data_IF_071014978667
#
_entry.id   IF_071014978667
#
_cell.length_a   1.000
_cell.length_b   1.000
_cell.length_c   1.000
_cell.angle_alpha   90.00
_cell.angle_beta   90.00
_cell.angle_gamma   90.00
#
_symmetry.space_group_name_H-M   'P 1'
#
loop_
_entity.id
_entity.type
_entity.pdbx_description
1 polymer ?
#
# COMPACT_ATOMS: atom_id res chain seq x y z
N UNK A 1 9.62 -6.51 -16.05
CA UNK A 1 9.49 -6.96 -14.06
C UNK A 1 9.77 -5.54 -13.37
N UNK A 2 9.28 -4.72 -13.16
CA UNK A 2 9.22 -3.57 -12.07
C UNK A 2 10.45 -4.24 -11.13
N UNK A 3 11.48 -3.50 -11.03
CA UNK A 3 12.19 -3.42 -10.14
C UNK A 3 11.93 -2.80 -8.40
N UNK A 4 11.47 -3.44 -7.48
CA UNK A 4 10.89 -2.91 -6.15
C UNK A 4 12.05 -2.12 -5.85
N UNK A 5 12.47 -1.10 -5.19
CA UNK A 5 13.96 -0.48 -4.84
C UNK A 5 12.77 -0.37 -3.55
N UNK A 6 13.43 -1.25 -2.18
CA UNK A 6 13.05 -0.91 -1.43
C UNK A 6 14.03 0.28 -0.47
N UNK A 7 13.27 1.48 -0.18
CA UNK A 7 14.01 2.11 0.55
C UNK A 7 13.52 2.84 1.60
N UNK A 8 14.74 1.82 2.02
CA UNK A 8 14.97 1.30 3.94
C UNK A 8 14.51 2.63 4.45
N UNK A 9 15.59 3.91 4.55
CA UNK A 9 15.73 4.88 4.90
C UNK A 9 14.16 5.92 5.07
N UNK A 10 13.61 5.99 3.58
CA UNK A 10 12.14 6.79 3.29
C UNK A 10 11.02 5.42 4.23
N UNK A 11 11.57 4.43 3.98
CA UNK A 11 10.08 3.47 4.90
C UNK A 11 10.09 3.69 6.44
N UNK A 12 11.55 3.78 7.07
CA UNK A 12 11.10 3.92 8.51
C UNK A 12 11.51 5.04 8.67
N UNK A 13 11.20 6.34 8.53
CA UNK A 13 10.58 7.62 8.48
C UNK A 13 9.34 7.72 8.10
N UNK A 14 9.07 7.68 7.08
CA UNK A 14 7.37 7.46 7.38
C UNK A 14 6.29 6.51 8.31
N UNK A 15 7.23 5.37 8.80
CA UNK A 15 6.53 4.71 9.45
C UNK A 15 7.14 4.55 10.75
N UNK A 16 7.63 5.26 11.37
CA UNK A 16 7.79 5.53 12.70
C UNK A 16 7.05 5.99 13.75
N UNK A 17 5.93 6.12 13.84
CA UNK A 17 4.62 6.52 14.42
C UNK A 17 3.39 5.30 14.21
N UNK A 18 3.87 4.37 13.49
CA UNK A 18 3.11 2.99 13.11
C UNK A 18 3.08 1.99 14.28
N UNK A 19 2.30 1.29 14.53
CA UNK A 19 2.57 0.39 15.24
C UNK A 19 2.75 -0.93 14.09
N UNK A 20 3.13 -2.31 15.31
CA UNK A 20 3.97 -2.99 14.02
C UNK A 20 2.67 -3.71 13.25
N UNK A 21 1.59 -3.81 13.70
CA UNK A 21 0.33 -3.84 12.85
C UNK A 21 0.20 -2.99 11.57
N UNK A 22 -0.01 -2.04 11.55
CA UNK A 22 -0.30 -0.54 10.72
C UNK A 22 1.21 -1.37 9.56
N UNK A 23 2.30 -0.67 10.44
CA UNK A 23 3.09 -1.19 9.24
C UNK A 23 3.29 -2.31 8.59
N UNK A 24 2.73 -3.43 9.57
CA UNK A 24 2.98 -4.50 8.20
C UNK A 24 1.90 -4.59 7.34
N UNK A 25 0.62 -3.70 7.64
CA UNK A 25 -0.18 -3.77 6.42
C UNK A 25 0.21 -2.56 5.27
N UNK A 26 0.82 -1.63 5.90
CA UNK A 26 1.26 -0.69 4.74
C UNK A 26 2.09 -1.70 4.01
N UNK A 27 3.34 -2.48 4.44
CA UNK A 27 4.18 -3.09 3.93
C UNK A 27 3.53 -3.96 2.76
N UNK A 28 2.60 -4.73 3.55
CA UNK A 28 1.48 -5.33 2.16
C UNK A 28 0.87 -5.04 0.86
N UNK A 29 0.57 -3.57 1.71
CA UNK A 29 -0.36 -2.92 0.32
C UNK A 29 0.44 -1.83 -0.72
N UNK A 30 1.92 -1.77 -0.16
CA UNK A 30 2.91 -1.89 -1.06
C UNK A 30 3.89 -3.01 -2.14
N UNK A 31 3.77 -3.67 -1.35
CA UNK A 31 3.80 -4.99 -1.88
C UNK A 31 3.03 -5.71 -3.14
N UNK A 32 1.84 -5.82 -2.82
CA UNK A 32 0.56 -5.66 -3.62
C UNK A 32 0.42 -4.93 -5.19
N UNK A 33 0.78 -3.47 -4.86
CA UNK A 33 0.88 -2.45 -5.49
C UNK A 33 1.92 -2.87 -6.67
N UNK A 34 3.06 -3.20 -6.36
CA UNK A 34 4.42 -3.13 -6.58
C UNK A 34 3.93 -4.75 -7.66
N UNK A 35 3.76 -5.57 -7.37
CA UNK A 35 3.51 -7.17 -8.21
C UNK A 35 2.18 -6.95 -8.75
N UNK A 36 1.47 -5.89 -8.74
CA UNK A 36 -0.07 -6.02 -9.72
C UNK A 36 0.55 -5.11 -11.21
N UNK A 37 1.25 -3.89 -10.20
CA UNK A 37 1.14 -2.52 -11.14
C UNK A 37 -0.24 -2.01 -11.18
N UNK A 38 -1.01 -2.17 -10.29
CA UNK A 38 -2.32 -1.56 -9.99
C UNK A 38 -2.64 -0.85 -8.44
N UNK A 39 -3.93 -0.06 -8.46
CA UNK A 39 -4.00 -0.01 -7.38
C UNK A 39 -5.12 -1.07 -6.53
N UNK A 40 -4.78 -0.81 -5.42
CA UNK A 40 -5.82 -1.51 -4.31
C UNK A 40 -7.23 -1.11 -4.57
N UNK A 41 -8.31 -2.13 -4.70
CA UNK A 41 -9.49 -2.05 -5.00
C UNK A 41 -10.36 -0.91 -4.01
N UNK A 42 -10.99 -0.57 -4.32
CA UNK A 42 -11.97 0.14 -3.51
C UNK A 42 -12.83 -0.38 -2.72
N UNK A 43 -13.10 -1.42 -3.21
CA UNK A 43 -14.06 -2.95 -1.85
C UNK A 43 -13.32 -3.19 -0.82
N UNK A 44 -13.42 -2.19 0.23
CA UNK A 44 -13.16 -2.93 1.64
C UNK A 44 -12.66 -3.96 1.45
N UNK A 45 -13.78 -4.93 1.27
CA UNK A 45 -13.71 -5.99 1.86
C UNK A 45 -12.85 -7.02 0.95
N UNK A 46 -12.65 -6.50 -0.72
CA UNK A 46 -11.76 -6.99 -1.60
C UNK A 46 -10.31 -6.53 -0.60
N UNK A 47 -10.03 -5.22 -0.61
CA UNK A 47 -8.67 -5.01 -0.37
C UNK A 47 -8.38 -5.96 1.48
N UNK A 48 -9.32 -6.29 2.57
CA UNK A 48 -9.11 -6.95 3.41
C UNK A 48 -8.32 -8.03 3.08
N UNK A 49 -9.25 -8.73 2.27
CA UNK A 49 -9.12 -10.14 1.77
C UNK A 49 -7.75 -10.08 1.23
N UNK A 50 -7.44 -9.32 -0.13
CA UNK A 50 -6.11 -9.35 -0.48
C UNK A 50 -5.21 -8.80 0.73
N UNK A 51 -4.93 -8.04 1.31
CA UNK A 51 -4.16 -7.59 2.35
C UNK A 51 -3.70 -8.79 3.57
N UNK A 52 -4.99 -9.73 3.77
CA UNK A 52 -4.98 -11.08 4.22
C UNK A 52 -5.26 -10.48 6.36
N UNK A 53 -5.90 -9.60 6.21
CA UNK A 53 -6.59 -8.92 7.75
C UNK A 53 -8.08 -9.06 7.70
N UNK A 54 -7.63 -10.28 8.70
CA UNK A 54 -8.90 -11.19 9.71
C UNK A 54 -9.68 -10.91 10.77
N UNK A 55 -9.14 -10.24 11.42
CA UNK A 55 -9.26 -9.71 12.26
C UNK A 55 -9.84 -8.11 12.57
N UNK A 56 -10.70 -7.78 13.36
CA UNK A 56 -11.02 -6.44 13.83
C UNK A 56 -9.98 -5.44 13.90
N UNK A 57 -8.97 -6.07 14.36
CA UNK A 57 -7.41 -5.17 14.80
C UNK A 57 -7.03 -4.68 13.52
N UNK A 58 -6.69 -5.74 12.52
CA UNK A 58 -6.10 -5.70 11.56
C UNK A 58 -6.94 -5.01 10.85
N UNK A 59 -7.95 -5.01 10.50
CA UNK A 59 -9.14 -4.20 9.60
C UNK A 59 -8.67 -2.68 10.03
N UNK A 60 -9.12 -2.45 11.12
CA UNK A 60 -8.78 -0.91 11.58
C UNK A 60 -7.61 -0.57 10.96
N UNK A 61 -6.24 -1.26 11.50
CA UNK A 61 -5.24 -0.87 10.90
C UNK A 61 -4.88 -0.73 9.16
N UNK A 62 -5.32 -1.39 8.42
CA UNK A 62 -5.56 -1.41 7.07
C UNK A 62 -6.42 0.01 6.86
N UNK A 63 -7.39 -0.02 7.43
CA UNK A 63 -8.28 1.72 7.39
C UNK A 63 -7.35 2.48 7.65
N UNK A 64 -6.13 2.71 8.66
CA UNK A 64 -5.42 3.59 8.89
C UNK A 64 -4.22 3.64 7.96
N UNK A 65 -4.01 2.79 7.44
CA UNK A 65 -3.09 2.68 6.23
C UNK A 65 -3.53 3.62 5.56
N UNK A 66 -4.51 2.77 5.37
CA UNK A 66 -5.30 3.11 3.53
C UNK A 66 -5.73 4.70 3.78
N UNK A 67 -6.21 5.67 4.77
CA UNK A 67 -6.07 7.18 4.85
C UNK A 67 -5.21 7.53 5.03
N UNK A 68 -4.20 7.58 5.46
CA UNK A 68 -2.48 8.02 5.70
C UNK A 68 -1.95 7.76 4.39
N UNK A 69 -1.45 6.75 3.80
CA UNK A 69 -0.33 6.91 3.12
C UNK A 69 -1.40 6.39 1.54
N UNK A 70 -2.57 6.29 1.49
CA UNK A 70 -3.34 6.06 0.04
C UNK A 70 -4.41 7.48 -0.38
N UNK A 71 -4.79 7.33 -1.42
CA UNK A 71 -5.75 8.29 -2.32
C UNK A 71 -6.43 7.55 -2.77
N UNK A 72 -7.92 8.06 -2.66
CA UNK A 72 -9.08 7.28 -3.11
C UNK A 72 -9.35 7.96 -4.00
N UNK A 73 -9.51 7.47 -5.30
CA UNK A 73 -9.46 7.81 -6.80
C UNK A 73 -10.19 6.83 -7.71
N UNK A 74 -11.14 7.17 -8.64
CA UNK A 74 -12.00 6.60 -9.69
C UNK A 74 -11.92 5.11 -9.38
N UNK A 75 -10.41 4.22 -9.78
CA UNK A 75 -10.15 3.24 -10.29
C UNK A 75 -9.62 2.59 -8.71
N UNK A 76 -9.77 2.81 -7.64
CA UNK A 76 -8.45 2.23 -6.20
C UNK A 76 -8.54 3.31 -5.73
N UNK A 77 -7.72 2.50 -4.55
CA UNK A 77 -6.68 3.24 -3.56
C UNK A 77 -5.01 3.50 -4.53
N UNK A 78 -5.14 4.94 -4.43
CA UNK A 78 -3.32 5.16 -4.99
C UNK A 78 -2.55 5.32 -3.72
N UNK A 79 -1.01 5.28 -4.44
CA UNK A 79 0.07 5.90 -3.61
C UNK A 79 0.72 6.19 -4.68
N UNK A 80 0.96 7.78 -4.18
CA UNK A 80 1.71 8.77 -5.13
C UNK A 80 3.28 8.14 -5.61
N UNK A 81 3.81 7.73 -4.84
CA UNK A 81 4.81 6.96 -4.65
C UNK A 81 5.35 5.65 -5.63
N UNK A 82 4.17 4.76 -5.83
CA UNK A 82 4.33 3.87 -6.59
C UNK A 82 3.57 4.27 -7.98
N UNK A 83 2.46 5.12 -7.62
CA UNK A 83 2.31 5.62 -9.50
C UNK A 83 3.68 6.89 -10.44
N UNK A 84 4.31 7.03 -9.70
CA UNK A 84 5.38 7.68 -10.18
C UNK A 84 6.39 6.64 -10.13
N UNK A 85 6.36 5.49 -9.82
CA UNK A 85 7.76 4.81 -10.05
C UNK A 85 7.42 3.56 -11.32
N UNK A 86 5.97 3.37 -11.41
CA UNK A 86 4.72 2.34 -12.16
C UNK A 86 5.48 3.28 -13.65
N UNK A 87 4.85 4.77 -13.35
CA UNK A 87 5.11 5.94 -14.40
C UNK A 87 6.62 6.05 -15.13
N UNK A 88 7.19 6.01 -14.33
CA UNK A 88 8.90 5.88 -14.94
C UNK A 88 9.30 4.41 -15.46
N UNK A 89 8.73 3.64 -15.03
CA UNK A 89 9.12 2.32 -15.52
C UNK A 89 8.43 1.96 -16.70
N UNK A 90 7.31 2.17 -16.83
CA UNK A 90 6.77 2.07 -18.60
C UNK A 90 6.86 3.14 -19.48
N UNK A 91 7.32 3.78 -19.50
CA UNK A 91 8.03 5.04 -19.91
C UNK A 91 9.28 4.46 -20.79
N UNK A 92 10.07 2.88 -20.35
CA UNK A 92 11.25 2.80 -21.01
C UNK A 92 10.81 1.52 -21.63
#
# INVERSE_FOLDING_TARGET
>A
MYKYLHHISDFMVATAHLSPVEECFYRRALDFYSLNEKPLPKETQSVFRRLRANTQEERDAVLIVLQEFFVEEEDGFHNKRCDSEIAAYQKV
#
